data_IF_312337589997
#
_entry.id   IF_312337589997
#
_cell.length_a   1.000
_cell.length_b   1.000
_cell.length_c   1.000
_cell.angle_alpha   90.00
_cell.angle_beta   90.00
_cell.angle_gamma   90.00
#
_symmetry.space_group_name_H-M   'P 1'
#
loop_
_entity.id
_entity.type
_entity.pdbx_description
1 polymer ?
#
# COMPACT_ATOMS: atom_id res chain seq x y z
N UNK A 1 -20.29 -23.98 -11.61
CA UNK A 1 -21.08 -22.84 -10.79
C UNK A 1 -20.80 -21.65 -11.36
N UNK A 2 -21.36 -21.11 -12.29
CA UNK A 2 -21.50 -19.96 -12.78
C UNK A 2 -22.08 -18.47 -11.97
N UNK A 3 -21.94 -19.10 -10.84
CA UNK A 3 -22.54 -17.84 -9.22
C UNK A 3 -21.92 -17.47 -8.51
N UNK A 4 -20.36 -17.59 -9.32
CA UNK A 4 -19.32 -16.84 -8.00
C UNK A 4 -19.32 -15.52 -8.15
N UNK A 5 -19.89 -14.56 -7.82
CA UNK A 5 -19.81 -13.14 -8.08
C UNK A 5 -18.21 -13.16 -7.29
N UNK A 6 -17.42 -12.84 -7.59
CA UNK A 6 -16.17 -12.75 -6.66
C UNK A 6 -15.14 -11.79 -5.97
N UNK A 7 -16.12 -10.36 -6.43
CA UNK A 7 -15.92 -9.08 -6.40
C UNK A 7 -16.46 -8.60 -5.22
N UNK A 8 -17.71 -9.11 -4.72
CA UNK A 8 -18.92 -7.94 -4.27
C UNK A 8 -18.06 -7.59 -2.67
N UNK A 9 -18.00 -9.21 -1.70
CA UNK A 9 -17.35 -8.97 -0.89
C UNK A 9 -16.31 -8.19 -0.36
N UNK A 10 -15.10 -8.31 -1.18
CA UNK A 10 -13.61 -7.85 -1.36
C UNK A 10 -13.73 -6.72 -1.74
N UNK A 11 -14.50 -5.95 -2.80
CA UNK A 11 -14.24 -4.32 -2.83
C UNK A 11 -15.12 -3.90 -1.74
N UNK A 12 -16.08 -4.51 -0.98
CA UNK A 12 -16.80 -3.76 0.32
C UNK A 12 -16.17 -3.78 1.50
N UNK A 13 -15.10 -4.26 1.62
CA UNK A 13 -14.06 -4.30 3.08
C UNK A 13 -12.88 -3.00 1.83
N UNK A 14 -12.50 -3.39 1.05
CA UNK A 14 -11.75 -1.74 0.84
C UNK A 14 -12.17 -0.58 0.86
N UNK A 15 -13.40 -0.52 0.82
CA UNK A 15 -14.09 0.84 0.80
C UNK A 15 -14.28 1.36 2.49
N UNK A 16 -14.62 -0.27 3.17
CA UNK A 16 -15.21 -0.08 4.73
C UNK A 16 -13.70 0.05 5.27
N UNK A 17 -12.27 0.21 4.62
CA UNK A 17 -10.96 -0.30 4.86
C UNK A 17 -11.11 1.81 5.01
N UNK A 18 -11.06 2.10 4.08
CA UNK A 18 -10.94 4.14 3.79
C UNK A 18 -12.33 4.48 5.11
N UNK A 19 -13.01 4.13 4.89
CA UNK A 19 -14.27 4.69 6.11
C UNK A 19 -13.41 4.31 7.64
N UNK A 20 -13.45 3.51 7.87
CA UNK A 20 -12.91 3.42 8.82
C UNK A 20 -11.44 3.46 9.34
N UNK A 21 -10.49 2.93 9.02
CA UNK A 21 -9.35 3.86 9.09
C UNK A 21 -8.99 5.16 9.15
N UNK A 22 -9.79 5.92 7.93
CA UNK A 22 -10.02 7.79 8.16
C UNK A 22 -10.72 8.05 9.01
N UNK A 23 -11.26 7.50 9.53
CA UNK A 23 -12.13 7.56 10.85
C UNK A 23 -11.19 7.90 11.99
N UNK A 24 -10.30 7.11 12.42
CA UNK A 24 -9.38 7.02 13.64
C UNK A 24 -8.08 7.39 13.51
N UNK A 25 -7.55 7.40 12.08
CA UNK A 25 -5.95 7.53 11.74
C UNK A 25 -5.85 8.74 11.27
N UNK A 26 -6.92 9.01 10.00
CA UNK A 26 -7.03 9.96 8.77
C UNK A 26 -6.69 9.35 8.07
N UNK A 27 -5.66 10.05 7.11
CA UNK A 27 -5.02 10.21 5.59
C UNK A 27 -3.72 9.78 5.00
N UNK A 28 -3.32 9.30 4.31
CA UNK A 28 -1.74 9.53 3.64
C UNK A 28 -2.47 9.41 1.95
N UNK A 29 -0.98 9.45 1.72
CA UNK A 29 -0.92 9.86 0.13
C UNK A 29 -1.51 8.54 -0.65
N UNK A 30 -1.84 8.56 -1.86
CA UNK A 30 -2.61 7.71 -2.18
C UNK A 30 -2.27 5.72 -2.63
N UNK A 31 -0.65 6.34 -2.61
CA UNK A 31 0.21 4.56 -2.53
C UNK A 31 -0.04 3.88 -1.50
N UNK A 32 0.00 4.84 -0.03
CA UNK A 32 -0.61 4.05 1.08
C UNK A 32 -2.43 4.15 1.46
N UNK A 33 -2.93 5.06 1.18
CA UNK A 33 -4.55 4.92 1.03
C UNK A 33 -5.03 3.70 0.39
N UNK A 34 -4.62 4.29 -0.58
CA UNK A 34 -5.23 2.95 -1.19
C UNK A 34 -4.61 1.31 -1.61
N UNK A 35 -3.37 1.30 -1.17
CA UNK A 35 -2.53 0.33 -0.51
C UNK A 35 -3.25 -0.38 0.51
N UNK A 36 -3.49 0.24 1.76
CA UNK A 36 -4.42 -0.18 2.78
C UNK A 36 -5.45 -0.83 2.69
N UNK A 37 -6.28 -0.31 1.96
CA UNK A 37 -7.62 -0.93 1.12
C UNK A 37 -6.84 -2.10 0.65
N UNK A 38 -6.42 -2.40 -0.38
CA UNK A 38 -6.18 -3.27 -1.09
C UNK A 38 -5.75 -4.48 0.00
N UNK A 39 -5.06 -4.17 0.66
CA UNK A 39 -3.90 -4.98 2.01
C UNK A 39 -5.42 -5.44 2.62
N UNK A 40 -5.95 -4.60 3.18
CA UNK A 40 -7.32 -5.53 3.78
C UNK A 40 -8.20 -6.06 2.95
N UNK A 41 -8.69 -5.75 1.52
CA UNK A 41 -8.97 -6.44 0.85
C UNK A 41 -8.96 -8.03 0.59
N UNK A 42 -7.31 -8.52 0.50
CA UNK A 42 -6.95 -9.31 0.36
C UNK A 42 -6.31 -10.43 1.91
N UNK A 43 -6.39 -9.65 2.88
CA UNK A 43 -6.41 -10.48 4.28
C UNK A 43 -6.94 -11.78 4.50
N UNK A 44 -7.73 -11.36 4.04
CA UNK A 44 -8.82 -12.95 4.21
C UNK A 44 -8.68 -13.87 3.57
N UNK A 45 -7.45 -14.34 2.78
CA UNK A 45 -7.03 -15.51 2.30
C UNK A 45 -6.09 -15.75 2.97
N UNK A 46 -6.09 -17.10 3.08
CA UNK A 46 -5.49 -18.02 4.33
C UNK A 46 -3.74 -18.44 3.90
N UNK A 47 -4.18 -18.18 2.37
CA UNK A 47 -2.72 -18.18 1.60
C UNK A 47 -2.82 -17.19 0.58
N UNK A 48 -2.78 -15.89 1.16
CA UNK A 48 -2.65 -14.87 0.38
C UNK A 48 -1.62 -14.31 -0.04
N UNK A 49 -0.87 -15.02 -1.55
CA UNK A 49 0.54 -14.38 -2.15
C UNK A 49 0.00 -13.20 -2.77
N UNK A 50 0.48 -12.50 -1.54
CA UNK A 50 0.43 -10.67 -2.13
C UNK A 50 1.13 -10.16 -2.92
N UNK A 51 2.43 -11.07 -3.60
CA UNK A 51 3.32 -10.74 -4.49
C UNK A 51 2.15 -10.78 -5.98
N UNK A 52 0.75 -12.14 -5.86
CA UNK A 52 0.17 -11.56 -6.86
C UNK A 52 -1.09 -10.36 -7.20
N UNK A 53 -0.77 -9.90 -6.30
CA UNK A 53 -0.92 -8.52 -7.01
C UNK A 53 -0.66 -7.47 -7.14
N UNK A 54 1.00 -7.44 -7.28
CA UNK A 54 1.74 -6.85 -8.71
C UNK A 54 1.93 -7.44 -9.81
N UNK A 55 0.77 -8.90 -10.46
CA UNK A 55 -0.09 -9.32 -11.29
C UNK A 55 -1.19 -8.61 -11.50
N UNK A 56 -1.89 -8.12 -10.61
CA UNK A 56 -3.07 -7.22 -11.09
C UNK A 56 -2.86 -5.72 -11.69
N UNK A 57 -1.71 -5.05 -11.58
CA UNK A 57 -0.86 -4.59 -12.25
C UNK A 57 -0.41 -4.15 -13.16
N UNK A 58 -0.45 -5.84 -13.86
CA UNK A 58 0.46 -6.34 -15.02
C UNK A 58 1.92 -5.38 -14.93
N UNK A 59 2.27 -5.12 -13.61
CA UNK A 59 3.95 -5.08 -13.57
C UNK A 59 5.09 -6.12 -13.29
N UNK A 60 5.50 -5.54 -13.58
CA UNK A 60 6.91 -6.27 -13.42
C UNK A 60 7.74 -5.62 -11.95
N UNK A 61 8.80 -6.58 -11.58
CA UNK A 61 8.86 -5.34 -10.27
C UNK A 61 10.05 -4.57 -10.84
N UNK A 62 10.84 -4.60 -11.80
CA UNK A 62 11.46 -3.79 -12.32
C UNK A 62 11.11 -2.68 -13.38
N UNK A 63 9.63 -2.88 -13.59
CA UNK A 63 8.74 -1.62 -14.09
C UNK A 63 8.43 -0.83 -13.38
N UNK A 64 8.17 -1.09 -11.94
CA UNK A 64 7.69 -0.27 -11.10
C UNK A 64 8.56 0.88 -10.42
N UNK A 65 8.27 2.38 -10.84
CA UNK A 65 9.11 3.79 -10.25
C UNK A 65 9.75 3.14 -9.11
N UNK A 66 10.78 4.08 -8.56
CA UNK A 66 10.84 4.49 -7.30
C UNK A 66 9.55 4.99 -6.44
N UNK A 67 9.42 4.12 -5.62
CA UNK A 67 8.28 4.52 -4.28
C UNK A 67 8.31 6.27 -4.43
N UNK A 68 9.42 6.96 -4.31
CA UNK A 68 9.50 8.42 -3.98
C UNK A 68 8.71 8.97 -4.87
N UNK A 69 8.73 8.04 -6.03
CA UNK A 69 8.38 9.38 -7.22
C UNK A 69 6.31 8.98 -7.45
N UNK A 70 6.03 7.98 -6.36
CA UNK A 70 4.44 7.38 -7.08
C UNK A 70 3.81 7.64 -5.18
N UNK A 71 4.65 8.04 -4.58
CA UNK A 71 3.72 8.34 -3.41
C UNK A 71 3.14 10.16 -3.68
N UNK A 72 3.34 10.70 -4.58
CA UNK A 72 2.66 11.99 -5.03
C UNK A 72 1.20 11.79 -5.56
N UNK A 73 0.40 12.16 -5.14
CA UNK A 73 -0.76 12.31 -5.98
C UNK A 73 -0.90 12.39 -7.33
N UNK A 74 -0.28 13.95 -8.49
CA UNK A 74 -0.59 13.74 -9.20
C UNK A 74 0.22 12.48 -10.13
N UNK A 75 1.76 12.00 -9.80
CA UNK A 75 2.47 10.88 -10.22
C UNK A 75 1.65 9.85 -10.22
N UNK A 76 0.72 9.36 -9.06
CA UNK A 76 0.08 8.29 -8.84
C UNK A 76 -1.02 7.75 -9.78
N UNK A 77 -1.80 9.09 -9.79
CA UNK A 77 -2.63 8.96 -10.89
C UNK A 77 -2.37 8.70 -12.68
N UNK A 78 -1.38 9.73 -12.73
CA UNK A 78 -0.83 9.61 -13.83
C UNK A 78 -0.18 8.57 -15.02
N UNK A 79 0.43 7.56 -13.96
CA UNK A 79 0.92 6.47 -14.83
C UNK A 79 0.44 5.48 -14.43
N UNK A 80 -1.21 5.28 -13.83
CA UNK A 80 -1.86 4.87 -13.56
C UNK A 80 -1.83 4.61 -12.13
N UNK A 81 -3.32 3.87 -11.56
CA UNK A 81 -3.25 3.74 -10.02
C UNK A 81 -2.64 2.61 -9.63
N UNK A 82 -1.52 2.92 -8.78
CA UNK A 82 -0.64 1.64 -8.28
C UNK A 82 -1.13 0.65 -6.96
N UNK A 83 -2.17 0.20 -7.37
CA UNK A 83 -3.29 -0.54 -6.22
C UNK A 83 -1.85 -1.77 -5.94
N UNK A 84 -2.53 -2.54 -6.50
CA UNK A 84 -1.26 -3.40 -6.18
C UNK A 84 -0.06 -3.58 -5.45
N UNK A 85 0.91 -2.75 -6.21
CA UNK A 85 1.87 -1.66 -5.27
C UNK A 85 1.60 -1.81 -4.27
N UNK A 86 0.88 -0.47 -3.94
CA UNK A 86 0.61 -0.05 -2.80
C UNK A 86 0.10 -1.08 -1.79
N UNK A 87 -0.62 -2.87 -1.95
CA UNK A 87 -1.24 -3.60 -0.95
C UNK A 87 0.05 -4.21 -0.83
N UNK A 88 1.22 -4.32 -1.57
CA UNK A 88 2.68 -5.17 -1.10
C UNK A 88 3.31 -4.24 -0.32
N UNK A 89 3.07 -3.02 -0.62
CA UNK A 89 4.21 -2.42 0.34
C UNK A 89 3.38 -1.95 1.57
N UNK A 90 2.43 -2.21 1.74
CA UNK A 90 1.59 -1.75 2.93
C UNK A 90 2.08 -3.39 3.44
N UNK A 91 1.60 -4.23 3.29
CA UNK A 91 1.94 -5.51 3.75
C UNK A 91 2.72 -6.04 4.31
N UNK A 92 4.35 -5.44 3.40
CA UNK A 92 5.62 -5.75 3.64
C UNK A 92 6.08 -4.42 4.83
N UNK A 93 5.25 -3.26 4.98
CA UNK A 93 5.50 -2.57 6.24
C UNK A 93 4.80 -2.63 7.51
N UNK A 94 3.71 -3.32 7.66
CA UNK A 94 2.92 -4.32 8.67
C UNK A 94 3.92 -4.98 9.53
N UNK A 95 4.10 -6.20 8.31
CA UNK A 95 5.21 -7.72 8.36
C UNK A 95 6.65 -7.08 9.36
N UNK A 96 7.36 -5.76 8.84
CA UNK A 96 8.71 -5.56 9.13
C UNK A 96 8.54 -4.28 10.35
N UNK A 97 7.70 -3.56 10.41
CA UNK A 97 7.33 -1.98 11.16
C UNK A 97 6.34 -2.13 12.37
N UNK A 98 5.64 -2.84 11.88
CA UNK A 98 4.28 -3.42 12.65
C UNK A 98 3.04 -1.64 12.41
N UNK A 99 1.88 -2.88 12.72
CA UNK A 99 0.78 -1.65 12.59
C UNK A 99 0.85 -0.30 13.01
N UNK A 100 1.96 0.08 14.60
CA UNK A 100 1.90 1.28 15.12
C UNK A 100 2.98 2.15 14.45
N UNK A 101 3.31 1.77 13.74
CA UNK A 101 4.26 2.25 12.51
C UNK A 101 3.11 3.01 11.43
N UNK A 102 2.98 2.30 10.84
CA UNK A 102 1.44 2.51 9.75
C UNK A 102 0.91 3.46 10.56
N UNK A 103 0.18 3.52 11.79
CA UNK A 103 -0.71 4.42 12.67
C UNK A 103 -0.26 5.40 12.48
N UNK A 104 1.00 5.94 12.83
CA UNK A 104 2.20 7.06 13.50
C UNK A 104 2.26 7.93 12.21
N UNK A 105 2.09 7.10 10.99
CA UNK A 105 2.35 7.56 9.39
C UNK A 105 1.15 8.51 8.74
N UNK A 106 -0.03 8.07 8.80
CA UNK A 106 -1.44 8.14 8.90
C UNK A 106 -1.50 9.38 9.67
N UNK A 107 -1.45 9.38 11.36
CA UNK A 107 -1.97 10.82 11.45
C UNK A 107 -1.32 11.38 11.88
N UNK A 108 0.12 11.80 11.17
CA UNK A 108 0.86 13.07 10.58
C UNK A 108 0.93 12.84 9.54
N UNK A 109 0.03 12.43 8.51
CA UNK A 109 0.11 13.14 7.03
C UNK A 109 -1.52 13.20 6.93
N UNK A 110 -1.41 13.43 5.14
CA UNK A 110 -3.06 14.12 4.93
C UNK A 110 -3.41 12.83 3.21
N UNK A 111 -4.09 13.56 2.80
CA UNK A 111 -3.99 12.67 1.28
C UNK A 111 -2.94 13.59 0.21
N UNK A 112 -3.06 14.68 0.26
CA UNK A 112 -2.07 15.36 -0.69
C UNK A 112 -1.30 16.14 0.59
N UNK A 113 -0.64 15.17 0.91
CA UNK A 113 0.75 16.06 2.10
C UNK A 113 1.90 16.12 1.18
N UNK A 114 2.14 17.64 1.40
CA UNK A 114 3.80 17.97 0.99
C UNK A 114 5.00 17.49 1.63
N UNK A 115 4.42 16.74 2.99
CA UNK A 115 5.70 16.60 4.16
C UNK A 115 5.73 15.06 4.03
N UNK A 116 4.86 14.28 3.57
CA UNK A 116 4.49 12.88 3.54
C UNK A 116 5.99 12.26 3.76
N UNK A 117 6.70 12.12 2.52
CA UNK A 117 8.05 11.84 2.81
C UNK A 117 9.03 12.14 3.69
N UNK A 118 9.14 13.13 5.04
CA UNK A 118 8.99 13.60 6.36
C UNK A 118 8.37 12.70 7.42
N UNK A 119 7.42 12.81 7.41
CA UNK A 119 6.71 12.04 8.43
C UNK A 119 6.66 10.25 7.99
N UNK A 120 6.82 9.97 6.55
CA UNK A 120 6.80 8.62 6.53
C UNK A 120 8.62 8.13 7.25
N UNK A 121 9.36 8.55 7.34
CA UNK A 121 10.60 8.84 7.91
C UNK A 121 10.91 8.79 9.07
N UNK A 122 9.57 9.76 10.05
CA UNK A 122 9.74 9.96 11.66
C UNK A 122 8.83 8.77 12.33
N UNK A 123 8.15 8.02 11.41
CA UNK A 123 7.14 6.99 11.64
C UNK A 123 7.74 5.76 11.74
N UNK A 124 8.83 5.13 10.21
CA UNK A 124 9.48 4.36 10.32
C UNK A 124 10.80 4.10 10.60
N UNK A 125 11.45 5.59 10.89
CA UNK A 125 13.05 5.53 11.13
C UNK A 125 13.73 5.69 10.08
N UNK A 126 13.42 5.74 8.89
CA UNK A 126 14.32 5.14 7.67
C UNK A 126 13.17 5.91 6.09
N UNK A 127 14.00 6.45 5.40
CA UNK A 127 13.06 7.67 4.34
C UNK A 127 12.80 6.06 3.55
N UNK A 128 11.78 6.74 2.63
CA UNK A 128 11.14 5.75 1.44
C UNK A 128 11.71 5.41 0.84
N UNK A 129 12.83 5.98 0.26
CA UNK A 129 13.95 5.27 -0.91
C UNK A 129 14.84 4.35 -0.43
N UNK A 130 14.79 3.89 1.07
CA UNK A 130 15.98 3.20 1.99
C UNK A 130 14.97 1.80 1.93
N UNK A 131 13.72 2.46 2.36
CA UNK A 131 12.52 1.48 2.15
C UNK A 131 12.42 0.42 0.81
N UNK A 132 12.09 1.74 0.32
CA UNK A 132 11.79 1.20 -1.40
C UNK A 132 13.17 -0.08 -1.69
N UNK A 133 13.89 0.61 -1.58
CA UNK A 133 15.55 -1.01 -1.99
C UNK A 133 15.16 -1.83 -1.19
N UNK A 134 14.81 -1.69 -0.28
CA UNK A 134 15.11 -3.10 0.78
C UNK A 134 13.64 -3.75 0.47
N UNK A 135 12.74 -3.30 0.49
CA UNK A 135 11.49 -3.61 -0.19
C UNK A 135 11.35 -4.63 -1.11
N UNK A 136 12.04 -4.03 -2.32
CA UNK A 136 12.48 -4.61 -3.21
C UNK A 136 13.59 -5.81 -3.31
N UNK A 137 14.13 -5.67 -2.43
CA UNK A 137 14.98 -6.97 -2.06
C UNK A 137 14.81 -7.86 -1.37
N UNK A 138 13.24 -7.56 -0.70
CA UNK A 138 12.57 -8.48 -0.25
C UNK A 138 11.82 -9.36 -0.72
N UNK A 139 11.22 -8.76 -1.99
CA UNK A 139 10.29 -9.20 -2.72
C UNK A 139 11.31 -10.89 -3.67
N UNK A 140 12.77 -9.93 -4.06
CA UNK A 140 13.31 -10.66 -4.56
C UNK A 140 13.77 -12.17 -4.15
N UNK A 141 14.16 -11.89 -2.39
CA UNK A 141 14.98 -13.25 -1.91
C UNK A 141 13.62 -14.03 -1.35
N UNK A 142 12.59 -13.81 -0.93
CA UNK A 142 11.11 -14.94 -0.84
C UNK A 142 10.43 -15.32 -1.96
N UNK A 143 11.10 -15.79 -3.27
CA UNK A 143 10.90 -16.01 -4.36
C UNK A 143 11.17 -17.85 -4.28
#
# INVERSE_FOLDING_TARGET
>A
DPERHPGYPSRLRHEITHLVWGRLYGEAPPLFNEGLAVYAEHMSAPDADFRSLLAHDTLLLDDIPPLVRIVDDDDYWKYGPFYGVGGVLVHYLVESYGWDALRRFFLASDYDDPDALRHFAEAYGWDLMSVDSDWRDYLRTRA
#
